data_IF_976188053396
#
_entry.id   IF_976188053396
#
_cell.length_a   1.000
_cell.length_b   1.000
_cell.length_c   1.000
_cell.angle_alpha   90.00
_cell.angle_beta   90.00
_cell.angle_gamma   90.00
#
_symmetry.space_group_name_H-M   'P 1'
#
loop_
_entity.id
_entity.type
_entity.pdbx_description
1 polymer ?
#
# COMPACT_ATOMS: atom_id res chain seq x y z
N UNK A 1 -13.27 -6.27 21.65
CA UNK A 1 -14.47 -6.23 20.57
C UNK A 1 -13.92 -7.04 19.21
N UNK A 2 -13.98 -8.10 18.89
CA UNK A 2 -13.43 -8.55 17.70
C UNK A 2 -13.90 -8.17 16.22
N UNK A 3 -13.60 -7.32 15.61
CA UNK A 3 -14.25 -7.22 14.46
C UNK A 3 -14.63 -8.19 13.94
N UNK A 4 -15.91 -8.52 12.94
CA UNK A 4 -16.49 -9.95 12.38
C UNK A 4 -15.27 -9.92 11.27
N UNK A 5 -14.86 -11.52 10.65
CA UNK A 5 -13.93 -10.79 9.68
C UNK A 5 -14.68 -10.29 8.09
N UNK A 6 -13.77 -9.16 7.48
CA UNK A 6 -14.49 -8.65 6.53
C UNK A 6 -14.99 -9.91 5.31
N UNK A 7 -15.86 -9.49 4.89
CA UNK A 7 -16.02 -10.42 3.46
C UNK A 7 -15.00 -10.41 2.62
N UNK A 8 -14.29 -9.61 2.44
CA UNK A 8 -12.78 -9.24 1.58
C UNK A 8 -11.76 -10.22 2.18
N UNK A 9 -11.61 -10.85 3.38
CA UNK A 9 -11.11 -11.44 3.68
C UNK A 9 -11.01 -12.75 3.43
N UNK A 10 -12.01 -13.57 3.14
CA UNK A 10 -12.54 -14.90 2.72
C UNK A 10 -11.72 -14.72 1.13
N UNK A 11 -12.33 -13.87 0.25
CA UNK A 11 -11.99 -13.73 -0.93
C UNK A 11 -10.40 -13.66 -1.65
N UNK A 12 -10.13 -12.93 -0.44
CA UNK A 12 -8.20 -12.36 -0.53
C UNK A 12 -7.60 -13.54 -0.58
N UNK A 13 -7.88 -14.79 0.44
CA UNK A 13 -7.23 -15.81 1.01
C UNK A 13 -7.23 -16.77 -0.28
N UNK A 14 -8.68 -16.87 -0.78
CA UNK A 14 -8.60 -18.18 -1.92
C UNK A 14 -7.91 -16.91 -3.14
N UNK A 15 -7.58 -16.41 -3.73
CA UNK A 15 -7.24 -15.61 -4.70
C UNK A 15 -5.60 -15.23 -4.41
N UNK A 16 -4.54 -15.31 -3.55
CA UNK A 16 -3.62 -14.96 -2.80
C UNK A 16 -3.09 -17.01 -3.23
N UNK A 17 -3.55 -17.57 -3.23
CA UNK A 17 -3.65 -19.38 -3.18
C UNK A 17 -3.46 -19.02 -4.35
N UNK A 18 -4.46 -18.78 -5.02
CA UNK A 18 -4.09 -19.07 -6.41
C UNK A 18 -3.07 -18.22 -7.08
N UNK A 19 -2.51 -16.85 -7.27
CA UNK A 19 -2.07 -15.89 -7.43
C UNK A 19 -0.32 -16.67 -6.84
N UNK A 20 -0.26 -17.53 -6.08
CA UNK A 20 1.46 -17.97 -5.13
C UNK A 20 1.30 -19.00 -6.47
N UNK A 21 0.21 -20.18 -6.77
CA UNK A 21 0.04 -21.25 -7.66
C UNK A 21 0.64 -20.61 -9.22
N UNK A 22 0.00 -19.51 -9.39
CA UNK A 22 0.42 -19.16 -10.91
C UNK A 22 2.40 -18.73 -11.11
N UNK A 23 2.44 -18.04 -9.69
CA UNK A 23 3.88 -17.43 -9.42
C UNK A 23 5.01 -19.24 -9.76
N UNK A 24 4.73 -19.71 -8.67
CA UNK A 24 5.67 -20.71 -8.68
C UNK A 24 5.95 -21.55 -10.15
N UNK A 25 4.46 -21.45 -11.26
CA UNK A 25 4.85 -21.91 -12.36
C UNK A 25 5.34 -21.03 -13.42
N UNK A 26 6.15 -19.88 -12.90
CA UNK A 26 6.45 -18.91 -13.80
C UNK A 26 5.05 -17.79 -14.46
N UNK A 27 4.45 -18.21 -14.42
CA UNK A 27 2.81 -17.49 -15.10
C UNK A 27 2.42 -15.89 -14.82
N UNK A 28 2.98 -15.28 -13.68
CA UNK A 28 3.07 -14.33 -12.68
C UNK A 28 4.32 -14.03 -12.73
N UNK A 29 4.80 -12.35 -12.70
CA UNK A 29 5.79 -11.84 -12.21
C UNK A 29 5.71 -10.74 -11.04
N UNK A 30 4.50 -10.51 -11.43
CA UNK A 30 4.52 -8.85 -10.39
C UNK A 30 2.84 -9.11 -9.50
N UNK A 31 2.44 -8.64 -8.93
CA UNK A 31 1.37 -8.82 -7.84
C UNK A 31 1.10 -7.13 -7.46
N UNK A 32 0.27 -7.29 -8.41
CA UNK A 32 -0.63 -5.71 -8.38
C UNK A 32 -1.72 -5.40 -7.74
N UNK A 33 -1.98 -5.24 -6.25
CA UNK A 33 -3.21 -5.48 -5.62
C UNK A 33 -2.87 -3.68 -5.25
N UNK A 34 -4.10 -3.26 -5.13
CA UNK A 34 -4.66 -2.24 -4.05
C UNK A 34 -4.13 -1.97 -2.64
N UNK A 35 -4.00 -0.56 -2.33
CA UNK A 35 -2.81 -0.84 -1.46
C UNK A 35 -4.15 -0.25 -0.07
N UNK A 36 -4.88 0.54 -1.02
CA UNK A 36 -6.14 1.11 0.04
C UNK A 36 -6.88 -0.06 0.42
N UNK A 37 -7.34 -0.73 -0.26
CA UNK A 37 -8.56 -2.66 -0.25
C UNK A 37 -7.85 -3.35 0.67
N UNK A 38 -6.60 -3.58 0.41
CA UNK A 38 -5.73 -4.58 1.23
C UNK A 38 -5.36 -4.16 2.58
N UNK A 39 -4.77 -2.69 2.58
CA UNK A 39 -3.82 -2.60 3.55
C UNK A 39 -2.90 -2.90 4.08
N UNK A 40 -1.86 -1.77 4.70
CA UNK A 40 -1.10 -2.31 5.01
C UNK A 40 -0.32 -3.56 5.83
N UNK A 41 -0.89 -3.43 6.65
CA UNK A 41 -1.01 -4.62 7.58
C UNK A 41 -1.23 -6.48 6.57
N UNK A 42 -1.96 -6.01 5.95
CA UNK A 42 -1.84 -7.25 4.76
C UNK A 42 -0.88 -7.65 4.20
N UNK A 43 -0.35 -6.02 3.38
CA UNK A 43 1.02 -6.28 2.34
C UNK A 43 2.27 -6.69 2.84
N UNK A 44 1.98 -6.03 4.45
CA UNK A 44 3.39 -6.89 5.50
C UNK A 44 3.43 -8.63 5.61
N UNK A 45 2.23 -8.62 5.47
CA UNK A 45 2.37 -9.89 5.55
C UNK A 45 2.30 -11.18 4.71
N UNK A 46 1.77 -10.57 3.16
CA UNK A 46 1.95 -10.54 1.64
C UNK A 46 3.07 -10.87 1.30
N UNK A 47 4.03 -9.96 1.51
CA UNK A 47 4.86 -9.68 0.67
C UNK A 47 5.84 -10.28 0.77
N UNK A 48 6.54 -10.89 2.01
CA UNK A 48 7.47 -12.40 1.81
C UNK A 48 7.14 -13.62 1.21
N UNK A 49 5.63 -13.52 1.16
CA UNK A 49 5.16 -14.96 0.85
C UNK A 49 5.41 -14.57 -1.15
N UNK A 50 4.92 -13.59 -1.22
CA UNK A 50 5.11 -13.14 -2.98
C UNK A 50 6.79 -13.58 -3.13
N UNK A 51 7.69 -13.02 -2.54
CA UNK A 51 8.96 -13.00 -2.48
C UNK A 51 9.20 -14.88 -2.79
N UNK A 52 8.71 -15.67 -1.40
CA UNK A 52 8.92 -16.90 -1.53
C UNK A 52 8.64 -17.67 -2.35
N UNK A 53 7.59 -17.33 -3.29
CA UNK A 53 7.02 -18.08 -5.19
C UNK A 53 7.55 -17.13 -6.06
N UNK A 54 8.26 -16.11 -6.09
CA UNK A 54 8.95 -15.66 -7.22
C UNK A 54 8.56 -14.58 -7.89
N UNK A 55 7.55 -14.08 -7.09
CA UNK A 55 6.91 -12.51 -7.42
C UNK A 55 6.88 -11.65 -6.56
N UNK A 56 7.30 -10.53 -7.62
CA UNK A 56 7.38 -8.94 -7.09
C UNK A 56 6.05 -8.76 -6.59
N UNK A 57 6.32 -7.60 -5.79
CA UNK A 57 5.13 -6.66 -5.19
C UNK A 57 5.39 -5.39 -5.87
N UNK A 58 3.68 -5.21 -6.20
CA UNK A 58 3.65 -3.23 -6.69
C UNK A 58 2.32 -3.04 -6.27
N UNK A 59 2.32 -2.15 -4.96
CA UNK A 59 1.38 -1.99 -4.65
C UNK A 59 0.49 -0.98 -5.15
N UNK A 60 -0.78 -1.37 -6.00
CA UNK A 60 -1.63 -0.22 -6.45
C UNK A 60 -2.40 0.94 -6.02
N UNK A 61 -2.06 1.89 -6.48
CA UNK A 61 -1.78 3.36 -5.86
C UNK A 61 -3.03 4.16 -6.35
N UNK A 62 -3.68 4.27 -7.79
CA UNK A 62 -4.30 4.69 -8.37
C UNK A 62 -5.54 5.06 -7.69
N UNK A 63 -5.72 6.26 -7.84
CA UNK A 63 -7.22 7.37 -7.68
C UNK A 63 -6.76 8.13 -6.61
N UNK A 64 -5.91 7.90 -5.34
CA UNK A 64 -5.50 9.04 -4.60
C UNK A 64 -4.06 9.49 -4.27
N UNK A 65 -3.22 10.80 -4.46
CA UNK A 65 -2.00 10.99 -3.93
C UNK A 65 -1.51 10.62 -3.00
N UNK A 66 -2.31 10.14 -1.62
CA UNK A 66 -1.67 9.41 -0.58
C UNK A 66 -1.44 8.03 -0.41
N UNK A 67 -2.22 7.46 -1.82
CA UNK A 67 -1.95 6.03 -2.02
C UNK A 67 -0.71 5.98 -2.78
N UNK A 68 -0.34 6.61 -3.20
CA UNK A 68 1.29 6.54 -3.80
C UNK A 68 2.10 6.78 -2.66
N UNK A 69 1.89 7.05 -1.55
CA UNK A 69 2.87 7.42 -0.65
C UNK A 69 2.62 6.16 0.45
N UNK A 70 1.27 5.98 0.48
CA UNK A 70 1.66 4.28 1.57
C UNK A 70 2.09 2.78 0.52
N UNK A 71 1.95 2.85 -0.80
CA UNK A 71 2.61 2.20 -1.56
C UNK A 71 4.21 2.21 -1.69
N UNK A 72 4.62 3.47 -1.43
CA UNK A 72 6.08 3.83 -1.60
C UNK A 72 6.90 3.11 0.03
N UNK A 73 5.77 3.36 1.15
CA UNK A 73 6.68 2.90 2.31
C UNK A 73 6.44 1.04 2.68
N UNK A 74 5.31 0.78 1.94
CA UNK A 74 5.57 -0.99 1.72
C UNK A 74 6.33 -1.54 1.11
N UNK A 75 6.73 -0.96 -0.41
CA UNK A 75 7.54 -1.17 -1.21
C UNK A 75 9.14 -1.08 -0.98
N UNK A 76 9.31 0.23 -0.18
CA UNK A 76 10.84 0.68 0.66
C UNK A 76 10.56 -0.40 1.63
N UNK A 77 10.00 -0.32 2.60
CA UNK A 77 9.96 -1.15 3.83
C UNK A 77 10.29 -2.73 3.95
N UNK A 78 9.64 -3.47 2.56
CA UNK A 78 9.49 -4.74 2.13
C UNK A 78 10.66 -5.45 1.79
N UNK A 79 11.15 -4.73 1.04
CA UNK A 79 12.09 -5.33 -0.15
C UNK A 79 11.54 -6.00 -1.42
N UNK A 80 10.84 -6.46 -1.56
CA UNK A 80 10.52 -7.59 -2.24
C UNK A 80 9.42 -6.13 -3.79
N UNK A 81 9.57 -5.15 -3.43
CA UNK A 81 9.15 -4.00 -4.41
C UNK A 81 10.13 -4.07 -5.99
N UNK A 82 8.39 -4.13 -6.68
CA UNK A 82 9.16 -3.25 -8.21
C UNK A 82 9.20 -1.94 -8.31
N UNK A 83 7.70 -1.56 -8.44
CA UNK A 83 7.65 -0.27 -8.85
C UNK A 83 6.39 0.64 -7.92
N UNK A 84 6.47 2.12 -7.65
CA UNK A 84 5.55 2.27 -7.27
C UNK A 84 4.71 3.23 -8.18
N UNK A 85 3.30 2.85 -8.27
CA UNK A 85 2.54 3.65 -9.33
C UNK A 85 2.25 4.85 -8.31
N UNK A 86 2.79 5.90 -9.47
CA UNK A 86 2.50 7.61 -8.75
C UNK A 86 1.38 8.62 -9.34
N UNK A 87 0.35 8.72 -8.23
CA UNK A 87 -0.30 9.13 -9.08
C UNK A 87 -0.11 10.98 -8.03
N UNK A 88 -0.15 11.86 -9.86
CA UNK A 88 0.45 13.33 -9.21
C UNK A 88 -0.62 13.94 -8.94
N UNK A 89 -0.56 14.66 -7.72
CA UNK A 89 -1.74 15.37 -6.89
C UNK A 89 -0.95 16.09 -5.50
N UNK A 90 -1.96 17.37 -4.88
CA UNK A 90 -1.78 17.63 -3.58
C UNK A 90 -3.04 17.34 -2.67
N UNK A 91 -2.87 16.61 -1.19
CA UNK A 91 -4.09 16.81 -0.23
C UNK A 91 -4.25 18.02 0.09
N UNK A 92 -4.84 18.55 0.17
CA UNK A 92 -5.47 19.83 1.34
C UNK A 92 -5.55 19.01 2.24
N UNK A 93 -4.41 20.35 3.14
CA UNK A 93 -3.89 20.12 4.86
C UNK A 93 -2.99 19.21 5.06
N UNK A 94 -2.22 18.68 3.83
CA UNK A 94 -1.18 17.43 4.05
C UNK A 94 -0.34 17.95 3.25
N UNK A 95 0.77 17.79 4.46
CA UNK A 95 1.93 18.40 3.87
C UNK A 95 3.11 16.89 3.43
N UNK A 96 3.43 17.07 2.22
CA UNK A 96 4.29 15.43 1.66
C UNK A 96 5.49 16.03 1.01
N UNK A 97 6.23 16.83 1.80
CA UNK A 97 7.36 17.65 1.26
C UNK A 97 8.30 17.12 1.51
N UNK A 98 8.50 16.03 2.40
CA UNK A 98 9.43 15.52 2.86
C UNK A 98 9.16 14.08 2.22
N UNK A 99 8.90 13.69 0.90
CA UNK A 99 8.79 12.96 0.32
C UNK A 99 9.36 13.68 -0.92
N UNK A 100 10.07 13.41 -2.23
CA UNK A 100 11.19 13.53 -2.77
C UNK A 100 10.90 12.72 -4.38
N UNK A 101 10.56 13.25 -5.48
CA UNK A 101 11.14 12.59 -6.88
C UNK A 101 11.34 13.45 -7.61
N UNK A 102 12.69 12.40 -8.01
CA UNK A 102 13.49 13.25 -9.13
C UNK A 102 14.14 11.82 -9.93
N UNK A 103 13.99 11.49 -11.68
CA UNK A 103 14.26 11.11 -12.41
C UNK A 103 13.83 9.85 -12.60
N UNK A 104 12.24 9.75 -11.93
CA UNK A 104 11.58 8.54 -11.65
C UNK A 104 12.57 7.56 -10.35
N UNK A 105 13.01 8.35 -9.05
CA UNK A 105 13.25 7.95 -8.23
C UNK A 105 12.70 8.50 -6.77
N UNK A 106 11.85 7.88 -6.12
CA UNK A 106 10.57 8.52 -5.30
C UNK A 106 12.25 8.00 -3.74
N UNK A 107 12.29 9.19 -2.94
CA UNK A 107 13.13 9.40 -1.90
C UNK A 107 12.18 9.38 -0.94
N UNK A 108 12.17 8.25 -0.03
CA UNK A 108 11.48 8.52 1.17
C UNK A 108 12.09 9.18 2.44
N UNK A 109 11.33 10.02 3.63
CA UNK A 109 11.81 10.04 4.14
C UNK A 109 12.58 9.37 5.57
N UNK A 110 13.58 9.43 6.32
CA UNK A 110 14.21 8.74 7.17
C UNK A 110 13.59 8.95 8.65
N UNK A 111 12.14 8.57 8.49
CA UNK A 111 11.60 8.97 10.40
C UNK A 111 10.54 8.12 10.35
N UNK A 112 9.92 8.07 11.88
CA UNK A 112 8.79 7.22 12.12
C UNK A 112 7.66 7.53 11.53
N UNK A 113 6.91 6.70 11.43
CA UNK A 113 5.47 6.70 10.48
C UNK A 113 5.75 7.15 9.06
N UNK A 114 4.88 8.08 8.27
CA UNK A 114 4.69 8.68 6.93
C UNK A 114 5.19 9.96 6.94
N UNK A 115 6.01 10.35 8.18
CA UNK A 115 6.37 11.70 8.22
C UNK A 115 5.50 12.84 7.49
N UNK A 116 4.02 12.65 7.62
CA UNK A 116 3.46 13.32 6.94
C UNK A 116 2.83 14.91 7.95
N UNK A 117 2.98 15.88 7.58
CA UNK A 117 2.38 17.08 8.75
C UNK A 117 0.77 17.13 8.31
N UNK A 118 -0.47 17.47 9.28
CA UNK A 118 -1.54 17.57 8.89
C UNK A 118 -1.68 18.85 9.59
N UNK A 119 -2.30 19.49 8.68
CA UNK A 119 -3.17 20.94 8.98
C UNK A 119 -4.68 20.83 9.63
N UNK A 120 -4.46 20.54 10.92
CA UNK A 120 -5.44 20.49 11.56
C UNK A 120 -6.97 21.64 11.09
N UNK A 121 -6.36 22.74 11.31
CA UNK A 121 -7.50 23.64 10.51
C UNK A 121 -8.28 23.26 9.02
N UNK A 122 -7.80 22.61 8.18
CA UNK A 122 -8.56 22.46 6.90
C UNK A 122 -8.91 20.91 7.14
N UNK A 123 -9.10 20.19 8.18
CA UNK A 123 -9.88 19.08 8.53
C UNK A 123 -11.24 19.48 8.39
N UNK A 124 -12.05 18.94 7.64
CA UNK A 124 -13.36 19.52 8.08
C UNK A 124 -14.36 18.52 8.35
N UNK A 125 -14.11 17.68 8.94
CA UNK A 125 -14.83 16.34 9.37
C UNK A 125 -13.89 15.14 9.82
N UNK A 126 -14.70 14.85 10.93
CA UNK A 126 -13.74 13.61 11.59
C UNK A 126 -15.34 12.57 11.55
N UNK A 127 -15.04 11.76 10.86
CA UNK A 127 -16.31 10.82 11.15
C UNK A 127 -15.75 9.10 11.65
N UNK A 128 -16.19 9.27 13.08
CA UNK A 128 -15.63 7.67 13.99
C UNK A 128 -16.58 6.94 13.29
N UNK A 129 -15.51 6.19 11.98
CA UNK A 129 -16.40 4.97 11.72
C UNK A 129 -16.44 3.62 12.59
N UNK A 130 -16.25 3.88 13.68
CA UNK A 130 -16.10 2.91 15.19
C UNK A 130 -17.85 2.61 15.72
N UNK A 131 -18.84 3.19 15.18
CA UNK A 131 -19.79 2.82 15.88
C UNK A 131 -20.89 2.25 14.86
N UNK A 132 -20.85 0.99 14.65
CA UNK A 132 -21.98 0.60 14.88
C UNK A 132 -21.84 -1.08 14.25
#
# INVERSE_FOLDING_TARGET
>A
MICPPSPFGRWQADRLAELYELGSKGLIDVALMDVGSMGLTAWRKVMPLLEANDIKGSPHAWDAPLKTIYAAQVNCGLGNGEIVEGVPGLVVGVDTSTYTLKNGILTLPDRPGFSLSIDESQVLEYSDSGSN
#
